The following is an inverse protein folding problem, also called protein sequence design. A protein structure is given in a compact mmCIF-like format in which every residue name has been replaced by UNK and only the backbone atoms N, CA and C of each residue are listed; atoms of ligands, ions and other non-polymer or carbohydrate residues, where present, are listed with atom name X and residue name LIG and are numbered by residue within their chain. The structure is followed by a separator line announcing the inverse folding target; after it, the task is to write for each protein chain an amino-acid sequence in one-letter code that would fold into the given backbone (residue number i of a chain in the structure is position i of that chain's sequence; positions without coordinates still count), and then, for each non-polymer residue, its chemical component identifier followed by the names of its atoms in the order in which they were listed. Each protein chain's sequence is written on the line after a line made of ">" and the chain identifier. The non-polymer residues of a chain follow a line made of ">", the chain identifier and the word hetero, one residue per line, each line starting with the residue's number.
data_IF_676950063877
#
_entry.id   IF_676950063877
#
_cell.length_a   1.000
_cell.length_b   1.000
_cell.length_c   1.000
_cell.angle_alpha   90.00
_cell.angle_beta   90.00
_cell.angle_gamma   90.00
#
_symmetry.space_group_name_H-M   'P 1'
#
loop_
_entity.id
_entity.type
_entity.pdbx_description
1 polymer ?
#
# COMPACT_ATOMS: atom_id res chain seq x y z
N UNK A 1 1.04 9.64 -11.17
CA UNK A 1 0.88 9.52 -9.63
C UNK A 1 1.63 9.33 -9.36
N UNK A 2 2.39 9.55 -8.15
CA UNK A 2 3.28 8.64 -7.21
C UNK A 2 2.26 8.06 -6.09
N UNK A 3 3.12 6.94 -6.08
CA UNK A 3 2.31 5.85 -5.18
C UNK A 3 3.36 5.80 -3.90
N UNK A 4 3.40 5.99 -2.75
CA UNK A 4 4.25 5.71 -1.55
C UNK A 4 4.17 4.39 -0.93
N UNK A 5 5.49 3.47 -0.93
CA UNK A 5 5.17 2.54 -0.30
C UNK A 5 6.02 2.38 1.11
N UNK A 6 5.53 2.32 2.47
CA UNK A 6 5.37 1.75 3.60
C UNK A 6 5.51 0.68 4.49
N UNK A 7 6.62 0.27 4.62
CA UNK A 7 6.71 -0.70 5.24
C UNK A 7 6.73 -0.58 7.02
N UNK A 8 6.22 -1.99 8.06
CA UNK A 8 6.59 -1.66 8.87
C UNK A 8 7.82 -2.91 9.67
N UNK A 9 8.33 -2.38 10.24
CA UNK A 9 9.84 -3.33 10.69
C UNK A 9 9.30 -4.57 10.87
N UNK A 10 8.11 -5.00 11.20
CA UNK A 10 7.82 -6.83 11.40
C UNK A 10 7.57 -7.52 12.64
N UNK A 11 5.85 -7.28 13.02
CA UNK A 11 6.01 -8.35 13.75
C UNK A 11 5.40 -9.91 13.55
N UNK A 12 5.50 -10.30 12.08
CA UNK A 12 5.24 -11.25 11.12
C UNK A 12 6.70 -11.49 10.09
N UNK A 13 7.66 -11.97 10.24
CA UNK A 13 8.64 -12.19 9.13
C UNK A 13 7.77 -12.91 7.95
N UNK A 14 7.17 -13.82 8.25
CA UNK A 14 5.89 -15.21 7.24
C UNK A 14 5.39 -14.45 6.32
N UNK A 15 5.05 -13.09 6.71
CA UNK A 15 4.41 -12.48 5.75
C UNK A 15 5.49 -12.06 4.64
N UNK A 16 5.56 -11.75 3.23
CA UNK A 16 6.29 -11.64 2.46
C UNK A 16 5.71 -10.38 1.73
N UNK A 17 5.78 -9.08 2.38
CA UNK A 17 5.08 -7.83 2.14
C UNK A 17 5.94 -7.11 0.92
N UNK A 18 6.78 -7.75 0.16
CA UNK A 18 7.23 -7.74 -1.40
C UNK A 18 5.93 -8.23 -2.17
N UNK A 19 4.82 -9.00 -1.74
CA UNK A 19 4.22 -9.69 -2.87
C UNK A 19 2.80 -8.86 -3.37
N UNK A 20 2.99 -7.98 -2.06
CA UNK A 20 1.83 -6.32 -2.44
C UNK A 20 2.91 -5.42 -3.10
N UNK A 21 3.77 -4.88 -3.12
CA UNK A 21 4.72 -4.07 -4.14
C UNK A 21 4.76 -4.71 -5.15
N UNK A 22 5.71 -5.98 -5.47
CA UNK A 22 5.17 -6.99 -6.67
C UNK A 22 3.84 -6.62 -7.83
N UNK A 23 2.54 -6.88 -6.83
CA UNK A 23 1.18 -6.79 -7.98
C UNK A 23 1.36 -5.76 -7.84
N UNK A 24 1.65 -4.62 -7.48
CA UNK A 24 1.51 -3.03 -7.42
C UNK A 24 2.40 -2.51 -8.77
N UNK A 25 3.81 -3.03 -8.68
CA UNK A 25 4.53 -2.61 -10.13
C UNK A 25 4.01 -3.40 -11.24
N UNK A 26 3.46 -4.44 -11.38
CA UNK A 26 3.12 -5.39 -12.61
C UNK A 26 2.07 -4.97 -13.00
N UNK A 27 1.30 -4.29 -11.80
CA UNK A 27 -0.53 -3.88 -12.70
C UNK A 27 -0.63 -2.28 -12.83
N UNK A 28 0.42 -1.60 -11.89
CA UNK A 28 0.11 -0.29 -12.09
C UNK A 28 1.43 0.52 -12.51
N UNK A 29 1.62 -0.01 -13.99
CA UNK A 29 3.25 0.33 -14.82
C UNK A 29 2.70 1.61 -15.14
N UNK A 30 1.70 2.80 -15.29
CA UNK A 30 1.67 4.24 -14.98
C UNK A 30 1.73 5.34 -14.13
N UNK A 31 2.11 4.32 -12.50
CA UNK A 31 2.16 5.04 -11.69
C UNK A 31 4.02 4.99 -11.39
N UNK A 32 4.39 6.09 -10.14
CA UNK A 32 5.65 5.73 -9.97
C UNK A 32 5.48 5.75 -8.44
N UNK A 33 6.63 4.64 -7.89
CA UNK A 33 6.83 4.17 -6.76
C UNK A 33 8.07 4.35 -6.06
N UNK A 34 7.54 4.83 -4.45
CA UNK A 34 8.84 5.49 -4.20
C UNK A 34 8.71 5.02 -2.45
N UNK A 35 9.67 5.12 -1.91
CA UNK A 35 9.78 4.84 -0.41
C UNK A 35 9.34 6.28 0.48
N UNK A 36 8.40 6.70 0.05
CA UNK A 36 8.35 8.30 0.90
C UNK A 36 6.52 8.49 1.42
N UNK A 37 6.50 9.24 2.41
CA UNK A 37 5.55 9.85 2.79
C UNK A 37 4.90 10.83 1.81
N UNK A 38 5.15 10.96 1.19
CA UNK A 38 5.43 12.64 0.15
C UNK A 38 4.64 12.18 -1.63
N UNK A 39 3.69 11.37 -1.17
CA UNK A 39 2.87 10.56 -2.54
C UNK A 39 1.31 10.84 -2.39
N UNK A 40 0.51 10.53 -3.68
CA UNK A 40 -0.70 11.22 -3.89
C UNK A 40 -1.66 9.88 -3.14
N UNK A 41 -1.08 8.63 -3.09
CA UNK A 41 -0.94 7.64 -1.90
C UNK A 41 -0.31 7.26 -1.91
N UNK A 42 -0.58 6.29 -0.25
CA UNK A 42 0.59 5.68 0.58
C UNK A 42 -0.04 4.65 0.48
N UNK A 43 0.46 3.43 0.53
CA UNK A 43 0.42 1.99 0.64
C UNK A 43 0.97 1.54 1.98
N UNK A 44 0.38 1.18 2.92
CA UNK A 44 1.21 0.92 4.07
C UNK A 44 0.88 -0.17 4.45
N UNK A 45 2.13 -1.39 4.65
CA UNK A 45 2.10 -2.74 4.52
C UNK A 45 2.48 -3.44 6.09
N UNK A 46 1.54 -3.63 6.98
CA UNK A 46 2.40 -3.93 8.41
C UNK A 46 1.92 -5.37 8.49
N UNK A 47 1.38 -6.28 7.90
CA UNK A 47 1.63 -7.53 8.01
C UNK A 47 0.78 -8.37 9.65
N UNK A 48 0.53 -7.04 10.52
CA UNK A 48 0.19 -7.47 11.83
C UNK A 48 -1.27 -6.26 12.18
N UNK A 49 -2.35 -6.89 12.96
CA UNK A 49 -2.67 -5.57 13.35
C UNK A 49 -2.18 -4.44 14.14
N UNK A 50 -1.47 -4.70 14.37
CA UNK A 50 -0.78 -3.42 14.87
C UNK A 50 -1.34 -2.45 14.30
N UNK A 51 -0.90 -2.46 13.04
CA UNK A 51 -1.19 -1.05 11.90
C UNK A 51 0.13 -0.59 12.07
N UNK A 52 1.29 -0.90 12.28
CA UNK A 52 2.44 0.96 12.44
C UNK A 52 2.63 1.07 10.99
N UNK A 53 2.70 0.28 10.53
CA UNK A 53 3.09 1.28 8.90
C UNK A 53 2.50 2.30 8.83
N UNK A 54 1.02 2.02 8.95
CA UNK A 54 -0.24 3.34 9.29
C UNK A 54 0.31 4.36 10.24
N UNK A 55 0.03 4.15 11.15
CA UNK A 55 1.03 5.16 11.96
C UNK A 55 1.57 6.46 11.89
N UNK A 56 1.24 7.80 12.07
CA UNK A 56 1.51 9.08 11.21
C UNK A 56 2.02 8.88 10.22
N UNK A 57 0.65 8.85 9.13
CA UNK A 57 0.41 8.74 7.83
C UNK A 57 -0.43 9.66 7.50
N UNK A 58 -0.20 10.82 7.15
CA UNK A 58 -1.09 11.61 6.64
C UNK A 58 -1.52 12.20 5.54
N UNK A 59 -2.76 12.11 4.67
CA UNK A 59 -3.41 11.81 3.83
C UNK A 59 -3.66 11.14 3.61
N UNK A 60 -3.89 10.63 1.88
CA UNK A 60 -4.16 9.31 1.52
C UNK A 60 -3.29 8.20 1.34
N UNK A 61 -4.33 7.06 1.53
CA UNK A 61 -3.25 6.02 2.19
C UNK A 61 -5.15 4.66 2.24
N UNK A 62 -3.93 3.92 1.56
CA UNK A 62 -4.81 2.21 1.78
C UNK A 62 -3.39 1.41 3.01
N UNK A 63 -4.06 0.53 3.50
CA UNK A 63 -3.83 -0.24 4.45
C UNK A 63 -3.47 -1.78 4.49
N UNK A 64 -2.79 -2.56 4.70
CA UNK A 64 -2.64 -4.02 4.51
C UNK A 64 -2.05 -4.29 6.03
N UNK A 65 -2.99 -4.70 6.74
CA UNK A 65 -2.57 -5.80 8.00
C UNK A 65 -2.37 -7.15 7.69
N UNK A 66 -3.46 -7.80 7.05
CA UNK A 66 -2.68 -9.56 6.47
C UNK A 66 -2.61 -9.75 5.00
N UNK A 67 -2.50 -10.80 4.52
CA UNK A 67 -2.25 -11.44 3.25
C UNK A 67 -4.07 -11.28 3.09
N UNK A 68 -4.53 -10.78 2.09
CA UNK A 68 -5.77 -10.20 1.16
C UNK A 68 -6.34 -11.26 0.05
N UNK A 69 -5.23 -11.39 -0.41
CA UNK A 69 -4.90 -12.33 -1.93
C UNK A 69 -4.94 -10.80 -3.26
N UNK A 70 -4.23 -11.34 -4.17
CA UNK A 70 -4.04 -10.13 -5.68
C UNK A 70 -5.24 -9.56 -5.47
N UNK A 71 -5.98 -9.93 -6.11
CA UNK A 71 -7.42 -9.58 -6.42
C UNK A 71 -7.94 -8.42 -5.32
N UNK A 72 -8.08 -9.13 -4.01
CA UNK A 72 -8.57 -7.92 -3.18
C UNK A 72 -7.45 -6.48 -3.12
N UNK A 73 -6.23 -6.90 -3.07
CA UNK A 73 -5.47 -6.27 -3.09
C UNK A 73 -5.73 -4.79 -4.24
N UNK A 74 -5.94 -5.21 -4.99
CA UNK A 74 -6.10 -4.57 -6.66
C UNK A 74 -7.28 -3.92 -6.77
N UNK A 75 -8.53 -4.36 -6.17
CA UNK A 75 -9.93 -3.64 -5.83
C UNK A 75 -9.77 -2.67 -4.77
N UNK A 76 -9.22 -2.76 -3.50
CA UNK A 76 -8.77 -1.55 -2.89
C UNK A 76 -8.54 -0.79 -3.20
N UNK A 77 -7.30 -0.54 -4.04
CA UNK A 77 -5.99 0.34 -4.13
C UNK A 77 -6.80 0.75 -5.50
N UNK A 78 -7.29 0.00 -6.65
CA UNK A 78 -8.06 1.08 -7.68
C UNK A 78 -9.30 1.73 -7.09
N UNK A 79 -10.12 1.25 -6.12
CA UNK A 79 -11.61 1.99 -5.29
C UNK A 79 -10.50 3.47 -4.67
N UNK A 80 -9.64 3.03 -4.28
CA UNK A 80 -8.91 4.67 -3.64
C UNK A 80 -8.12 5.48 -4.81
N UNK A 81 -7.82 4.99 -6.21
CA UNK A 81 -6.95 5.63 -6.89
C UNK A 81 -8.20 6.10 -7.58
N UNK A 82 -9.34 5.74 -7.57
CA UNK A 82 -10.89 6.19 -8.64
C UNK A 82 -11.01 7.33 -7.87
N UNK A 83 -11.55 7.31 -6.18
CA UNK A 83 -11.69 8.40 -5.70
C UNK A 83 -11.11 9.43 -5.72
N UNK A 84 -9.40 9.27 -5.63
CA UNK A 84 -8.24 10.27 -5.84
C UNK A 84 -8.58 11.50 -7.22
N UNK A 85 -8.82 10.33 -8.44
CA UNK A 85 -8.83 10.76 -9.63
C UNK A 85 -10.44 11.95 -10.19
N UNK A 86 -11.07 11.56 -9.08
CA UNK A 86 -12.65 12.20 -9.11
C UNK A 86 -12.19 13.23 -7.67
N UNK A 87 -11.69 13.89 -7.16
CA UNK A 87 -11.20 14.65 -6.12
C UNK A 87 -10.44 15.97 -6.95
#
# INVERSE_FOLDING_TARGET
>A
MRIGIKYCGGCNESYKREMIEEILKRELKNCQFFYSNNADLIVCISGCKKGCAAEKVSGNFVHFDEWVGEDKVLTKIKAKLSELLRS
#
